data_IF_021012527825
#
_entry.id   IF_021012527825
#
_cell.length_a   1.000
_cell.length_b   1.000
_cell.length_c   1.000
_cell.angle_alpha   90.00
_cell.angle_beta   90.00
_cell.angle_gamma   90.00
#
_symmetry.space_group_name_H-M   'P 1'
#
loop_
_entity.id
_entity.type
_entity.pdbx_description
1 polymer ?
#
# COMPACT_ATOMS: atom_id res chain seq x y z
N UNK A 1 -6.91 -0.34 -13.43
CA UNK A 1 -7.68 0.09 -12.07
C UNK A 1 -7.04 0.36 -11.50
N UNK A 2 -7.34 1.08 -10.45
CA UNK A 2 -6.91 1.89 -9.02
C UNK A 2 -7.87 0.69 -7.86
N UNK A 3 -9.17 1.75 -7.73
CA UNK A 3 -9.97 1.58 -6.61
C UNK A 3 -11.39 0.38 -7.01
N UNK A 4 -11.73 -1.23 -6.88
CA UNK A 4 -12.91 -1.22 -6.95
C UNK A 4 -14.02 -1.75 -5.56
N UNK A 5 -14.67 -2.15 -6.00
CA UNK A 5 -16.23 -2.40 -5.17
C UNK A 5 -15.90 -3.70 -5.09
N UNK A 6 -16.50 -4.61 -4.22
CA UNK A 6 -16.52 -5.77 -3.89
C UNK A 6 -18.13 -6.18 -3.62
N UNK A 7 -18.57 -7.38 -4.26
CA UNK A 7 -20.13 -7.51 -3.75
C UNK A 7 -20.23 -7.90 -2.01
N UNK A 8 -18.98 -8.53 -1.98
CA UNK A 8 -18.95 -8.98 -0.58
C UNK A 8 -18.65 -8.16 0.77
N UNK A 9 -18.09 -6.88 0.23
CA UNK A 9 -17.57 -6.38 1.26
C UNK A 9 -18.03 -4.86 1.48
N UNK A 10 -18.11 -4.04 2.51
CA UNK A 10 -18.97 -3.05 2.74
C UNK A 10 -17.08 -1.96 2.49
N UNK A 11 -16.35 -2.45 2.54
CA UNK A 11 -15.03 -1.74 2.16
C UNK A 11 -14.49 -1.57 0.51
N UNK A 12 -13.85 -0.57 0.08
CA UNK A 12 -13.37 -0.48 -1.22
C UNK A 12 -11.93 -1.17 -1.34
N UNK A 13 -11.63 -1.89 -2.31
CA UNK A 13 -10.15 -2.65 -2.36
C UNK A 13 -9.46 -1.88 -3.47
N UNK A 14 -8.13 -1.81 -3.20
CA UNK A 14 -7.25 -1.50 -3.84
C UNK A 14 -6.35 -2.63 -4.84
N UNK A 15 -6.63 -2.20 -6.07
CA UNK A 15 -5.96 -2.93 -7.04
C UNK A 15 -5.06 -2.14 -8.42
N UNK A 16 -4.22 -2.43 -8.44
CA UNK A 16 -3.03 -2.33 -9.39
C UNK A 16 -1.89 -3.32 -9.85
N UNK A 17 -1.25 -3.09 -11.13
CA UNK A 17 -0.29 -3.48 -11.37
C UNK A 17 0.97 -2.23 -11.46
N UNK A 18 2.24 -3.21 -11.05
CA UNK A 18 3.04 -2.74 -11.01
C UNK A 18 4.45 -3.76 -10.78
N UNK A 19 5.51 -3.60 -12.38
CA UNK A 19 6.82 -4.15 -12.49
C UNK A 19 6.14 -5.91 -12.60
N UNK A 20 4.95 -5.84 -13.07
CA UNK A 20 4.54 -7.23 -13.92
C UNK A 20 4.15 -7.97 -12.48
N UNK A 21 3.75 -7.48 -11.35
CA UNK A 21 3.22 -8.17 -9.93
C UNK A 21 1.43 -7.11 -10.26
N UNK A 22 0.70 -7.65 -9.50
CA UNK A 22 -0.37 -7.65 -9.16
C UNK A 22 -0.37 -7.43 -7.40
N UNK A 23 -0.77 -6.06 -7.25
CA UNK A 23 -0.85 -5.56 -5.60
C UNK A 23 -2.13 -5.19 -5.51
N UNK A 24 -2.74 -6.11 -3.92
CA UNK A 24 -4.24 -6.07 -3.91
C UNK A 24 -4.15 -5.52 -2.23
N UNK A 25 -4.82 -4.62 -1.53
CA UNK A 25 -5.58 -4.61 -0.55
C UNK A 25 -6.58 -4.13 -0.04
N UNK A 26 -7.20 -4.28 0.84
CA UNK A 26 -8.38 -3.68 1.48
C UNK A 26 -8.04 -2.19 1.46
N UNK A 27 -8.47 -0.74 1.00
CA UNK A 27 -8.98 0.28 1.58
C UNK A 27 -9.42 0.68 3.17
N UNK A 28 -9.73 -0.25 3.40
CA UNK A 28 -10.82 -0.38 5.04
C UNK A 28 -11.44 1.00 5.45
N UNK A 29 -12.05 1.31 4.28
CA UNK A 29 -12.96 2.69 4.26
C UNK A 29 -14.03 2.27 3.18
N UNK A 30 -15.20 2.89 3.85
CA UNK A 30 -16.27 2.62 2.60
C UNK A 30 -16.22 3.83 2.19
N UNK A 31 -15.80 5.12 2.30
CA UNK A 31 -15.76 6.28 1.22
C UNK A 31 -14.69 6.06 0.21
N UNK A 32 -15.56 6.05 -1.30
CA UNK A 32 -14.60 6.21 -2.39
C UNK A 32 -13.68 7.35 -2.15
N UNK A 33 -13.30 8.70 -2.19
CA UNK A 33 -12.65 9.54 -2.40
C UNK A 33 -11.46 9.22 -1.25
N UNK A 34 -11.45 8.55 -0.33
CA UNK A 34 -10.61 8.28 0.77
C UNK A 34 -9.74 7.22 0.31
N UNK A 35 -10.96 5.90 -0.55
CA UNK A 35 -10.20 5.01 -0.82
C UNK A 35 -8.90 5.37 -2.03
N UNK A 36 -9.33 6.48 -3.13
CA UNK A 36 -8.76 6.77 -4.04
C UNK A 36 -7.41 7.65 -3.39
N UNK A 37 -7.47 8.09 -2.72
CA UNK A 37 -6.02 8.87 -1.84
C UNK A 37 -5.44 7.61 -0.99
N UNK A 38 -6.17 6.59 -0.71
CA UNK A 38 -4.61 5.65 -0.14
C UNK A 38 -4.27 4.91 -1.36
N UNK A 39 -4.61 4.55 -2.24
CA UNK A 39 -4.56 4.23 -3.51
C UNK A 39 -3.27 5.07 -4.11
N UNK A 40 -3.37 6.75 -4.14
CA UNK A 40 -2.36 6.95 -4.52
C UNK A 40 -1.15 7.07 -3.73
N UNK A 41 -1.38 7.26 -2.61
CA UNK A 41 -0.03 6.97 -1.20
C UNK A 41 0.59 5.93 -1.55
N UNK A 42 -0.26 5.02 -1.45
CA UNK A 42 0.69 3.56 -1.51
C UNK A 42 1.41 3.09 -2.82
N UNK A 43 0.69 3.76 -3.58
CA UNK A 43 1.75 3.74 -5.62
C UNK A 43 2.74 4.71 -5.54
N UNK A 44 2.44 5.68 -4.84
CA UNK A 44 3.39 6.25 -4.61
C UNK A 44 4.77 5.81 -3.97
N UNK A 45 4.63 4.89 -2.50
CA UNK A 45 5.25 4.52 -1.31
C UNK A 45 5.99 3.70 -2.27
N UNK A 46 5.45 2.57 -3.24
CA UNK A 46 5.77 1.50 -3.86
C UNK A 46 6.98 1.76 -4.49
N UNK A 47 6.45 2.76 -5.27
CA UNK A 47 7.42 3.81 -6.06
C UNK A 47 8.39 3.36 -5.93
N UNK A 48 8.31 4.64 -4.61
CA UNK A 48 9.90 5.40 -3.86
C UNK A 48 10.68 4.18 -3.36
N UNK A 49 10.10 2.98 -2.68
CA UNK A 49 10.79 2.25 -2.50
C UNK A 49 12.08 1.31 -3.46
N UNK A 50 11.32 0.98 -4.53
CA UNK A 50 12.10 0.47 -5.84
C UNK A 50 13.14 1.57 -5.90
N UNK A 51 12.55 2.89 -6.47
CA UNK A 51 13.22 4.07 -6.86
C UNK A 51 14.44 4.15 -6.35
N UNK A 52 14.39 4.30 -4.86
CA UNK A 52 15.42 4.76 -3.79
C UNK A 52 16.31 3.51 -3.28
N UNK A 53 15.63 2.31 -3.54
CA UNK A 53 16.38 0.92 -3.17
C UNK A 53 16.47 0.66 -1.34
N UNK A 54 15.41 0.93 -0.78
CA UNK A 54 15.29 -0.33 0.48
C UNK A 54 16.36 0.54 1.28
N UNK A 55 15.95 1.60 1.67
CA UNK A 55 16.36 2.09 3.25
C UNK A 55 15.31 1.13 4.23
N UNK A 56 16.03 0.10 4.02
CA UNK A 56 15.41 -0.98 5.22
C UNK A 56 14.59 -0.37 6.31
N UNK A 57 13.48 -0.21 6.42
CA UNK A 57 13.42 -0.13 7.74
C UNK A 57 14.12 -0.70 8.76
N UNK A 58 14.64 -0.21 9.68
CA UNK A 58 15.57 -0.60 10.87
C UNK A 58 14.15 -0.41 11.36
N UNK A 59 14.35 -1.86 11.68
CA UNK A 59 13.76 -2.81 12.62
C UNK A 59 14.50 -2.10 13.88
N UNK A 60 13.19 -1.95 14.51
CA UNK A 60 13.25 -1.01 16.06
C UNK A 60 14.15 -2.29 17.07
N UNK A 61 13.79 -3.70 16.66
CA UNK A 61 14.15 -4.55 17.30
C UNK A 61 15.95 -4.76 17.53
N UNK A 62 16.81 -4.57 16.04
CA UNK A 62 17.97 -4.27 16.17
C UNK A 62 19.28 -3.28 16.70
N UNK A 63 18.34 -1.94 16.91
CA UNK A 63 18.78 -1.26 17.76
C UNK A 63 18.56 -1.20 19.35
N UNK A 64 17.69 -2.05 20.30
CA UNK A 64 17.62 -2.44 21.35
C UNK A 64 18.83 -3.06 22.00
N UNK A 65 19.50 -3.82 21.32
CA UNK A 65 20.16 -5.02 21.50
C UNK A 65 21.92 -4.40 21.42
N UNK A 66 21.80 -2.80 21.05
CA UNK A 66 23.53 -2.45 21.64
C UNK A 66 23.40 -1.43 22.53
N UNK A 67 22.65 -1.45 23.08
CA UNK A 67 22.67 -0.82 24.89
C UNK A 67 22.64 -1.35 25.71
#
# INVERSE_FOLDING_TARGET
MGVIKRGNSKFWYIQFQHNGQTFIKSSKTTDKKIAEMIEADWRKKLILNEVVGIKDRADFDEILRMV
#
